data_IF_018722216739
#
_entry.id   IF_018722216739
#
_cell.length_a   1.000
_cell.length_b   1.000
_cell.length_c   1.000
_cell.angle_alpha   90.00
_cell.angle_beta   90.00
_cell.angle_gamma   90.00
#
_symmetry.space_group_name_H-M   'P 1'
#
loop_
_entity.id
_entity.type
_entity.pdbx_description
1 polymer ?
#
# COMPACT_ATOMS: atom_id res chain seq x y z
N UNK A 1 9.11 -7.64 -8.31
CA UNK A 1 9.88 -7.33 -9.62
C UNK A 1 10.09 -5.53 -9.42
N UNK A 2 8.78 -4.92 -9.99
CA UNK A 2 8.59 -3.48 -10.15
C UNK A 2 8.52 -2.91 -8.62
N UNK A 3 7.37 -3.33 -7.80
CA UNK A 3 7.18 -2.91 -7.05
C UNK A 3 8.33 -2.81 -5.41
N UNK A 4 9.40 -3.97 -6.12
CA UNK A 4 10.52 -4.33 -5.30
C UNK A 4 11.91 -3.17 -5.52
N UNK A 5 11.71 -2.32 -6.96
CA UNK A 5 12.57 -1.47 -7.09
C UNK A 5 11.68 0.07 -6.73
N UNK A 6 10.48 0.11 -5.96
CA UNK A 6 10.13 1.68 -5.36
C UNK A 6 9.60 1.66 -4.15
N UNK A 7 9.79 0.09 -3.40
CA UNK A 7 9.47 -0.03 -1.60
C UNK A 7 10.25 -1.03 -1.64
N UNK A 8 11.15 -0.92 -0.37
CA UNK A 8 11.76 -1.98 0.53
C UNK A 8 10.90 -2.73 0.58
N UNK A 9 11.40 -4.21 1.68
CA UNK A 9 10.50 -4.76 2.42
C UNK A 9 9.95 -4.37 3.50
N UNK A 10 10.62 -3.46 4.16
CA UNK A 10 9.92 -3.01 5.29
C UNK A 10 8.76 -2.01 5.09
N UNK A 11 8.97 -1.25 4.13
CA UNK A 11 7.68 -0.16 3.83
C UNK A 11 6.77 -0.98 3.12
N UNK A 12 6.75 -2.15 2.25
CA UNK A 12 5.91 -3.29 1.67
C UNK A 12 5.55 -3.80 2.91
N UNK A 13 5.76 -4.40 4.26
CA UNK A 13 5.33 -5.16 5.15
C UNK A 13 4.43 -3.87 5.83
N UNK A 14 4.67 -2.77 6.37
CA UNK A 14 3.86 -1.11 6.78
C UNK A 14 2.71 -1.41 5.76
N UNK A 15 2.69 -1.20 4.57
CA UNK A 15 1.56 -0.73 3.76
C UNK A 15 1.01 -1.99 4.05
N UNK A 16 0.99 -3.28 3.66
CA UNK A 16 0.67 -4.27 3.81
C UNK A 16 -0.14 -4.39 4.93
N UNK A 17 0.22 -4.05 6.48
CA UNK A 17 -0.61 -4.47 6.96
C UNK A 17 -1.68 -3.32 7.67
N UNK A 18 -1.10 -2.40 7.10
CA UNK A 18 -2.34 -1.38 7.28
C UNK A 18 -3.78 -1.68 6.20
N UNK A 19 -3.25 -2.08 4.58
CA UNK A 19 -4.46 -2.42 3.95
C UNK A 19 -5.16 -3.52 4.51
N UNK A 20 -4.67 -4.66 5.03
CA UNK A 20 -4.87 -5.81 5.94
C UNK A 20 -6.14 -5.37 7.35
N UNK A 21 -5.61 -4.36 7.74
CA UNK A 21 -6.46 -3.86 9.03
C UNK A 21 -7.79 -2.61 8.34
N UNK A 22 -7.10 -2.15 7.64
CA UNK A 22 -7.71 -0.84 7.06
C UNK A 22 -9.16 -1.80 6.66
N UNK A 23 -10.32 -1.00 6.88
CA UNK A 23 -11.88 -1.00 6.62
C UNK A 23 -12.54 -0.85 5.39
N UNK A 24 -11.43 -0.22 4.66
CA UNK A 24 -11.62 0.32 3.01
C UNK A 24 -9.71 0.25 2.39
N UNK A 25 -10.30 -0.02 0.91
CA UNK A 25 -9.20 0.45 0.18
C UNK A 25 -9.13 1.92 -0.18
N UNK A 26 -9.03 2.69 0.40
CA UNK A 26 -9.89 4.14 -0.32
C UNK A 26 -8.27 4.99 0.00
N UNK A 27 -7.93 5.40 -1.10
CA UNK A 27 -6.32 5.73 -1.54
C UNK A 27 -6.39 7.52 -0.45
N UNK A 28 -7.38 7.89 -0.78
CA UNK A 28 -7.16 9.31 0.21
C UNK A 28 -6.95 8.95 1.88
N UNK A 29 -7.81 7.96 2.42
CA UNK A 29 -7.94 7.91 3.52
C UNK A 29 -6.13 6.96 3.53
N UNK A 30 -5.44 5.95 2.68
CA UNK A 30 -4.34 5.45 2.85
C UNK A 30 -2.89 6.64 3.01
N UNK A 31 -3.40 7.98 2.03
CA UNK A 31 -2.20 8.93 1.64
C UNK A 31 -2.60 9.66 2.97
N UNK A 32 -3.53 9.76 3.65
CA UNK A 32 -4.01 10.64 5.23
C UNK A 32 -3.00 9.98 6.05
N UNK A 33 -3.38 8.37 6.54
CA UNK A 33 -2.58 7.86 7.70
C UNK A 33 -1.26 8.30 7.49
N UNK A 34 -0.83 8.00 6.27
CA UNK A 34 0.68 7.86 6.25
C UNK A 34 1.43 9.35 6.08
N UNK A 35 0.47 10.54 6.45
CA UNK A 35 1.15 11.74 6.74
C UNK A 35 2.09 11.87 5.45
N UNK A 36 2.08 11.78 3.93
CA UNK A 36 3.02 12.03 2.57
C UNK A 36 4.33 11.06 3.15
N UNK A 37 4.19 10.45 4.08
CA UNK A 37 5.52 9.36 4.03
C UNK A 37 5.75 8.75 2.62
N UNK A 38 4.64 8.44 1.68
CA UNK A 38 4.74 7.96 0.60
C UNK A 38 3.78 8.79 -0.45
N UNK A 39 4.82 8.46 -1.63
CA UNK A 39 3.71 9.05 -2.71
C UNK A 39 2.79 8.30 -2.92
N UNK A 40 1.86 9.10 -3.59
CA UNK A 40 0.70 9.02 -3.92
C UNK A 40 0.69 7.50 -5.36
N UNK A 41 1.42 7.77 -5.98
CA UNK A 41 1.81 6.28 -6.86
C UNK A 41 2.25 4.78 -6.09
N UNK A 42 2.67 5.35 -5.08
CA UNK A 42 3.55 3.92 -4.60
C UNK A 42 2.53 3.00 -3.73
N UNK A 43 1.23 3.81 -3.43
CA UNK A 43 0.00 3.44 -2.15
C UNK A 43 -0.76 2.74 -3.40
N UNK A 44 -0.98 3.42 -4.83
CA UNK A 44 -1.86 2.77 -5.13
C UNK A 44 -1.37 1.62 -6.23
N UNK A 45 -0.22 1.54 -6.40
CA UNK A 45 0.64 0.22 -6.62
C UNK A 45 0.82 -0.78 -6.31
N UNK A 46 0.61 -0.48 -4.36
CA UNK A 46 0.56 -1.72 -3.55
C UNK A 46 -0.55 -1.91 -3.36
N UNK A 47 -1.67 -1.32 -3.32
CA UNK A 47 -3.09 -1.63 -3.40
C UNK A 47 -3.47 -2.30 -4.04
N UNK A 48 -2.97 -2.16 -5.45
CA UNK A 48 -3.58 -2.76 -6.37
C UNK A 48 -2.82 -4.45 -6.40
N UNK A 49 -1.48 -4.77 -5.80
CA UNK A 49 -1.00 -5.62 -5.91
C UNK A 49 -1.53 -6.79 -4.25
N UNK A 50 -1.80 -5.76 -3.16
CA UNK A 50 -2.85 -6.24 -2.17
C UNK A 50 -4.26 -6.99 -2.59
N UNK A 51 -4.79 -6.22 -3.41
CA UNK A 51 -6.41 -6.49 -3.68
C UNK A 51 -6.14 -7.77 -4.79
N UNK A 52 -4.67 -7.98 -5.84
CA UNK A 52 -4.97 -8.95 -6.43
C UNK A 52 -4.26 -10.07 -5.35
N UNK A 53 -4.32 -9.85 -4.65
CA UNK A 53 -3.47 -11.56 -3.63
C UNK A 53 -4.27 -11.78 -2.61
N UNK A 54 -4.96 -10.80 -2.06
CA UNK A 54 -6.04 -10.80 -1.23
C UNK A 54 -7.49 -11.67 -1.56
N UNK A 55 -7.73 -11.16 -2.82
CA UNK A 55 -8.89 -11.69 -3.79
C UNK A 55 -8.89 -13.06 -4.43
N UNK A 56 -7.86 -13.61 -4.64
CA UNK A 56 -7.55 -14.54 -4.76
C UNK A 56 -7.81 -15.91 -3.98
#
# INVERSE_FOLDING_TARGET
YWIDEILDEDQQEEIHDYFLEAESDDIEAALEEFEGEYEDEELRLYRLKFMSEVAN
#
